data_IF_738904643226
#
_entry.id   IF_738904643226
#
_cell.length_a   1.000
_cell.length_b   1.000
_cell.length_c   1.000
_cell.angle_alpha   90.00
_cell.angle_beta   90.00
_cell.angle_gamma   90.00
#
_symmetry.space_group_name_H-M   'P 1'
#
loop_
_entity.id
_entity.type
_entity.pdbx_description
1 polymer ?
#
# COMPACT_ATOMS: atom_id res chain seq x y z
N UNK A 1 -11.87 23.43 -6.20
CA UNK A 1 -12.01 21.69 -7.08
C UNK A 1 -13.16 20.77 -6.74
N UNK A 2 -14.11 21.32 -5.94
CA UNK A 2 -15.71 21.11 -6.22
C UNK A 2 -16.43 21.55 -7.37
N UNK A 3 -16.51 22.51 -7.15
CA UNK A 3 -16.85 23.28 -8.57
C UNK A 3 -16.26 22.84 -9.86
N UNK A 4 -15.10 22.10 -9.85
CA UNK A 4 -14.48 21.36 -11.34
C UNK A 4 -14.54 20.11 -11.38
N UNK A 5 -15.17 19.24 -10.16
CA UNK A 5 -15.36 17.83 -10.13
C UNK A 5 -17.20 17.90 -10.71
N UNK A 6 -17.62 18.89 -10.13
CA UNK A 6 -19.20 18.79 -10.11
C UNK A 6 -19.51 19.22 -12.08
N UNK A 7 -18.53 19.86 -12.31
CA UNK A 7 -18.92 20.62 -13.83
C UNK A 7 -18.08 19.69 -14.33
N UNK A 8 -17.79 18.28 -13.99
CA UNK A 8 -17.33 17.10 -14.87
C UNK A 8 -18.20 16.29 -14.59
N UNK A 9 -18.16 15.82 -13.71
CA UNK A 9 -19.55 14.83 -13.78
C UNK A 9 -20.92 15.44 -14.17
N UNK A 10 -21.50 17.28 -14.05
CA UNK A 10 -22.69 17.68 -15.06
C UNK A 10 -21.61 17.09 -16.75
N UNK A 11 -21.16 17.34 -17.29
CA UNK A 11 -20.83 16.82 -18.39
C UNK A 11 -20.65 15.36 -19.10
N UNK A 12 -20.23 14.80 -17.95
CA UNK A 12 -20.33 13.31 -17.71
C UNK A 12 -21.83 12.71 -18.17
N UNK A 13 -22.41 13.05 -17.12
CA UNK A 13 -23.81 12.99 -17.22
C UNK A 13 -24.89 13.43 -18.68
N UNK A 14 -24.26 14.20 -19.43
CA UNK A 14 -24.91 15.02 -20.64
C UNK A 14 -24.09 14.23 -21.82
N UNK A 15 -23.34 13.09 -21.84
CA UNK A 15 -22.44 12.11 -22.49
C UNK A 15 -23.87 10.97 -22.54
N UNK A 16 -24.74 10.63 -21.88
CA UNK A 16 -24.90 9.03 -21.88
C UNK A 16 -26.40 9.16 -23.10
N UNK A 17 -26.88 9.87 -23.45
CA UNK A 17 -27.61 9.28 -25.06
C UNK A 17 -26.79 9.18 -26.41
N UNK A 18 -25.93 9.45 -26.57
CA UNK A 18 -25.06 8.95 -28.16
C UNK A 18 -24.24 8.85 -27.71
N UNK A 19 -23.69 7.25 -28.10
CA UNK A 19 -21.94 6.62 -27.60
C UNK A 19 -20.95 6.91 -27.92
N UNK A 20 -20.80 8.48 -28.46
CA UNK A 20 -19.92 9.27 -28.66
C UNK A 20 -19.12 9.92 -27.17
N UNK A 21 -18.46 8.73 -26.42
CA UNK A 21 -17.87 9.26 -25.75
C UNK A 21 -17.16 10.16 -25.95
N UNK A 22 -16.98 11.66 -25.50
CA UNK A 22 -15.64 12.93 -25.96
C UNK A 22 -14.27 12.01 -25.64
N UNK A 23 -13.43 12.14 -26.70
CA UNK A 23 -12.42 12.06 -26.46
C UNK A 23 -11.49 12.78 -25.22
N UNK A 24 -10.63 12.55 -24.39
CA UNK A 24 -9.70 13.08 -23.49
C UNK A 24 -9.32 14.40 -24.09
N UNK A 25 -9.23 14.32 -25.19
CA UNK A 25 -8.25 15.57 -26.13
C UNK A 25 -9.60 16.88 -26.28
N UNK A 26 -10.66 16.30 -26.26
CA UNK A 26 -11.94 17.46 -26.67
C UNK A 26 -12.52 18.06 -25.10
N UNK A 27 -12.35 16.75 -24.31
CA UNK A 27 -12.60 17.16 -22.77
C UNK A 27 -11.65 18.40 -22.47
N UNK A 28 -10.36 17.98 -22.53
CA UNK A 28 -9.13 19.26 -21.60
C UNK A 28 -9.38 20.55 -22.71
N UNK A 29 -10.18 20.43 -24.42
CA UNK A 29 -10.49 21.91 -24.96
C UNK A 29 -11.65 22.27 -24.22
N UNK A 30 -12.54 22.23 -23.65
CA UNK A 30 -13.33 22.41 -23.20
C UNK A 30 -13.13 22.77 -21.36
N UNK A 31 -11.96 22.71 -21.06
CA UNK A 31 -11.62 23.37 -19.83
C UNK A 31 -11.69 24.83 -19.89
N UNK A 32 -11.90 25.85 -19.35
CA UNK A 32 -11.82 27.60 -19.36
C UNK A 32 -10.22 27.84 -19.20
N UNK A 33 -9.80 28.73 -19.91
CA UNK A 33 -8.41 29.18 -19.96
C UNK A 33 -7.72 29.01 -18.47
N UNK A 34 -8.47 30.01 -17.81
CA UNK A 34 -7.75 30.13 -16.25
C UNK A 34 -7.67 28.60 -15.78
N UNK A 35 -8.54 27.97 -15.86
CA UNK A 35 -7.97 26.33 -15.36
C UNK A 35 -6.71 25.92 -16.06
N UNK A 36 -6.91 26.26 -17.15
CA UNK A 36 -5.72 25.19 -18.17
C UNK A 36 -4.30 25.98 -17.43
N UNK A 37 -4.70 27.33 -17.20
CA UNK A 37 -3.28 28.28 -17.09
C UNK A 37 -2.57 27.66 -15.32
N UNK A 38 -3.70 27.60 -14.24
CA UNK A 38 -3.30 26.99 -13.15
C UNK A 38 -3.11 25.57 -12.94
N UNK A 39 -3.56 24.63 -14.18
CA UNK A 39 -3.08 23.56 -14.03
C UNK A 39 -1.65 23.13 -14.34
N UNK A 40 -1.34 24.06 -15.94
CA UNK A 40 -0.07 24.15 -16.32
C UNK A 40 1.28 24.83 -15.24
N UNK A 41 0.82 26.13 -14.71
CA UNK A 41 1.84 26.60 -13.92
C UNK A 41 1.30 25.48 -12.35
N UNK A 42 0.79 24.60 -12.20
CA UNK A 42 1.15 23.83 -10.71
C UNK A 42 1.83 22.85 -11.46
N UNK A 43 1.87 22.36 -12.96
CA UNK A 43 2.40 21.08 -13.81
C UNK A 43 3.90 21.40 -13.65
N UNK A 44 3.95 23.04 -13.93
CA UNK A 44 5.24 23.66 -14.08
C UNK A 44 6.17 23.66 -12.70
N UNK A 45 5.14 23.81 -11.51
CA UNK A 45 5.94 24.17 -10.22
C UNK A 45 6.07 22.71 -9.47
N UNK A 46 5.37 21.60 -10.06
CA UNK A 46 5.34 20.25 -9.74
C UNK A 46 4.14 20.13 -8.45
N UNK A 47 3.34 21.00 -8.48
CA UNK A 47 1.82 21.24 -7.41
C UNK A 47 0.82 20.45 -7.77
N UNK A 48 1.26 19.73 -9.14
CA UNK A 48 -0.36 19.34 -10.01
C UNK A 48 -0.74 18.17 -8.81
N UNK A 49 -0.24 17.47 -7.69
CA UNK A 49 -0.51 16.59 -6.44
C UNK A 49 -2.03 17.77 -5.54
N UNK A 50 -2.13 18.83 -5.74
CA UNK A 50 -2.38 19.63 -4.61
C UNK A 50 -4.00 20.04 -6.11
N UNK A 51 -3.74 19.69 -6.81
CA UNK A 51 -5.37 19.66 -7.78
C UNK A 51 -5.90 17.91 -8.31
N UNK A 52 -5.76 17.33 -8.26
CA UNK A 52 -5.68 16.07 -8.71
C UNK A 52 -6.23 14.95 -7.26
N UNK A 53 -5.33 15.10 -6.77
CA UNK A 53 -5.68 14.10 -5.41
C UNK A 53 -5.94 14.65 -4.20
N UNK A 54 -6.94 13.99 -3.57
CA UNK A 54 -7.75 14.40 -2.02
C UNK A 54 -6.24 14.76 -1.64
N UNK A 55 -5.69 15.43 -0.64
CA UNK A 55 -4.97 15.87 0.28
C UNK A 55 -4.48 15.13 1.16
N UNK A 56 -3.90 14.53 1.15
CA UNK A 56 -3.99 12.96 2.15
C UNK A 56 -2.68 13.19 3.51
N UNK A 57 -3.39 13.46 4.41
CA UNK A 57 -2.86 13.41 5.74
C UNK A 57 -2.45 12.21 6.85
N UNK A 58 -0.79 11.24 6.28
CA UNK A 58 -0.97 10.27 7.33
C UNK A 58 -1.48 10.25 8.68
N UNK A 59 -2.58 9.74 9.07
CA UNK A 59 -3.05 9.66 10.12
C UNK A 59 -2.36 9.18 11.61
N UNK A 60 -1.17 8.53 11.53
CA UNK A 60 -0.23 8.72 12.13
C UNK A 60 0.66 9.52 12.86
N UNK A 61 0.74 10.58 11.59
CA UNK A 61 1.71 11.98 12.00
C UNK A 61 0.49 12.79 12.85
N UNK A 62 0.49 12.70 14.15
CA UNK A 62 -0.72 13.72 14.67
C UNK A 62 -0.15 14.91 15.00
N UNK A 63 1.17 15.47 14.42
CA UNK A 63 1.97 16.88 14.21
C UNK A 63 1.37 17.53 13.33
N UNK A 64 1.02 16.89 12.33
CA UNK A 64 0.51 17.53 10.94
C UNK A 64 -1.09 18.11 11.30
N UNK A 65 -1.63 17.11 11.80
CA UNK A 65 -3.02 17.42 12.23
C UNK A 65 -3.59 18.79 13.08
N UNK A 66 -2.49 19.00 14.36
CA UNK A 66 -2.79 19.83 14.78
C UNK A 66 -2.43 21.75 14.45
N UNK A 67 -1.76 21.92 13.07
CA UNK A 67 -1.41 22.59 12.07
C UNK A 67 -2.59 23.29 11.56
N UNK A 68 -3.81 22.49 11.25
CA UNK A 68 -4.80 23.05 10.46
C UNK A 68 -5.85 23.39 10.84
N UNK A 69 -5.78 22.76 12.43
CA UNK A 69 -7.43 23.68 13.61
C UNK A 69 -7.18 24.52 14.29
N UNK A 70 -5.75 25.57 14.01
CA UNK A 70 -5.72 26.51 14.37
C UNK A 70 -5.39 27.88 13.59
N UNK A 71 -5.34 27.63 12.34
CA UNK A 71 -6.17 28.44 11.15
C UNK A 71 -7.50 28.60 11.15
N UNK A 72 -8.22 27.48 11.60
CA UNK A 72 -9.70 27.74 11.00
C UNK A 72 -10.29 28.29 12.20
N UNK A 73 -9.86 28.50 13.34
CA UNK A 73 -10.27 28.73 15.24
C UNK A 73 -9.90 30.58 14.97
N UNK A 74 -9.55 31.19 13.81
CA UNK A 74 -9.36 32.53 13.69
C UNK A 74 -10.46 33.29 12.52
N UNK A 75 -11.38 32.41 12.04
CA UNK A 75 -12.97 32.89 11.32
C UNK A 75 -14.36 32.39 11.48
N UNK A 76 -14.36 31.74 13.22
CA UNK A 76 -16.12 31.33 13.92
C UNK A 76 -16.46 32.91 14.50
N UNK A 77 -16.79 34.19 14.14
CA UNK A 77 -17.20 35.14 14.41
C UNK A 77 -18.44 35.41 13.37
N UNK A 78 -19.25 34.39 13.09
CA UNK A 78 -20.95 34.31 12.33
C UNK A 78 -21.23 33.70 13.12
N UNK A 79 -22.23 34.59 13.55
CA UNK A 79 -23.43 34.44 14.56
C UNK A 79 -24.40 33.23 13.47
N UNK A 80 -24.62 31.91 13.73
CA UNK A 80 -25.53 31.14 13.03
C UNK A 80 -26.90 31.92 14.15
N UNK A 81 -27.67 32.56 13.35
CA UNK A 81 -29.38 32.69 13.86
C UNK A 81 -30.17 31.24 13.60
N UNK A 82 -30.29 30.68 14.75
CA UNK A 82 -31.49 29.37 14.05
C UNK A 82 -32.65 29.72 14.13
N UNK A 83 -32.76 30.12 12.61
CA UNK A 83 -34.97 29.99 12.12
C UNK A 83 -35.39 28.54 12.21
N UNK A 84 -36.42 28.30 13.17
CA UNK A 84 -37.04 27.49 13.05
C UNK A 84 -38.64 27.80 12.24
N UNK A 85 -38.46 26.38 11.19
CA UNK A 85 -39.52 26.42 10.46
C UNK A 85 -40.31 25.27 10.74
N UNK A 86 -40.95 25.51 11.28
CA UNK A 86 -42.24 23.96 11.45
C UNK A 86 -43.35 24.75 10.25
N UNK A 87 -43.66 23.52 9.38
CA UNK A 87 -44.72 23.23 8.52
C UNK A 87 -44.96 21.87 7.53
N UNK A 88 -45.62 21.46 8.10
CA UNK A 88 -45.91 19.90 7.53
C UNK A 88 -46.91 20.22 6.24
N UNK A 89 -46.21 19.58 5.58
CA UNK A 89 -47.34 19.21 4.25
C UNK A 89 -47.14 17.34 4.08
N UNK A 90 -48.08 16.53 4.18
CA UNK A 90 -48.66 15.23 3.88
C UNK A 90 -48.93 15.34 2.86
N UNK A 91 -48.81 14.55 1.74
CA UNK A 91 -49.23 14.29 0.45
C UNK A 91 -48.79 13.30 -0.86
N UNK A 92 -49.53 12.52 -0.84
CA UNK A 92 -49.36 10.84 -1.45
C UNK A 92 -49.49 11.02 -2.87
N UNK A 93 -48.21 10.69 -3.61
CA UNK A 93 -48.34 10.18 -4.96
C UNK A 93 -47.05 8.46 -4.64
N UNK A 94 -47.36 7.91 -4.63
CA UNK A 94 -46.85 6.24 -5.18
C UNK A 94 -46.70 6.92 -6.67
N UNK A 95 -45.27 6.43 -7.31
CA UNK A 95 -44.68 6.25 -8.16
C UNK A 95 -43.38 6.23 -8.40
N UNK A 96 -42.94 4.72 -9.05
CA UNK A 96 -42.30 4.28 -9.46
C UNK A 96 -40.85 4.90 -9.56
N UNK A 97 -40.30 4.98 -8.19
CA UNK A 97 -38.60 4.98 -8.34
C UNK A 97 -38.25 4.06 -6.63
N UNK A 98 -37.81 3.08 -7.59
CA UNK A 98 -36.86 2.59 -6.63
C UNK A 98 -35.69 2.44 -7.33
N UNK A 99 -35.38 3.77 -6.67
CA UNK A 99 -33.69 4.44 -6.34
C UNK A 99 -33.82 3.84 -5.25
N UNK A 100 -32.40 2.87 -5.65
CA UNK A 100 -32.04 2.09 -5.06
C UNK A 100 -31.62 2.70 -3.49
N UNK A 101 -32.36 2.36 -2.39
CA UNK A 101 -31.87 2.65 -1.36
C UNK A 101 -30.29 2.36 -0.88
N UNK A 102 -29.95 3.02 -1.55
CA UNK A 102 -28.19 3.08 -1.13
C UNK A 102 -28.05 3.01 0.58
N UNK A 103 -27.72 2.03 0.78
CA UNK A 103 -27.74 1.12 2.55
C UNK A 103 -27.28 2.29 2.78
N UNK A 104 -27.01 3.52 3.54
CA UNK A 104 -26.06 4.45 4.08
C UNK A 104 -25.18 3.72 4.95
N UNK A 105 -24.13 3.13 4.70
CA UNK A 105 -22.98 2.56 4.48
C UNK A 105 -22.37 3.13 5.87
N UNK A 106 -23.17 3.43 6.98
CA UNK A 106 -22.48 3.90 8.66
C UNK A 106 -21.25 2.67 8.49
N UNK A 107 -19.98 3.43 7.72
CA UNK A 107 -18.78 3.07 8.20
C UNK A 107 -18.48 2.58 9.98
N UNK A 108 -18.31 1.43 10.33
CA UNK A 108 -18.36 1.24 11.28
C UNK A 108 -17.04 1.94 11.88
N UNK A 109 -17.09 2.54 13.06
CA UNK A 109 -15.73 2.82 14.00
C UNK A 109 -15.01 1.78 13.82
N UNK A 110 -13.60 2.57 13.53
CA UNK A 110 -12.19 1.60 13.77
C UNK A 110 -12.75 0.66 15.16
N UNK A 111 -13.03 1.21 15.89
CA UNK A 111 -12.87 0.58 17.44
C UNK A 111 -14.18 -0.31 17.01
N UNK A 112 -15.04 -0.21 16.37
CA UNK A 112 -16.03 -1.35 16.37
C UNK A 112 -15.76 -2.39 15.25
N UNK A 113 -14.34 -2.20 14.66
CA UNK A 113 -13.90 -2.86 13.38
C UNK A 113 -13.34 -3.85 14.02
N UNK A 114 -12.40 -3.49 15.29
CA UNK A 114 -11.27 -3.88 15.82
C UNK A 114 -12.11 -4.97 16.89
N UNK A 115 -13.38 -4.78 17.41
CA UNK A 115 -14.05 -5.44 18.35
C UNK A 115 -14.80 -7.30 17.75
N UNK A 116 -15.03 -6.48 16.28
CA UNK A 116 -15.44 -7.48 15.28
C UNK A 116 -14.73 -8.37 14.79
N UNK A 117 -12.72 -8.51 15.31
CA UNK A 117 -11.42 -9.36 14.18
C UNK A 117 -12.16 -10.84 15.05
N UNK A 118 -12.56 -11.53 14.34
CA UNK A 118 -12.61 -13.43 14.68
C UNK A 118 -11.17 -13.54 15.01
N UNK A 119 -11.55 -14.16 16.25
CA UNK A 119 -10.43 -15.02 17.31
C UNK A 119 -9.86 -16.28 15.89
N UNK A 120 -8.73 -16.42 15.82
CA UNK A 120 -8.12 -16.90 15.03
C UNK A 120 -6.60 -17.88 16.40
N UNK A 121 -6.97 -17.25 17.42
CA UNK A 121 -6.42 -17.87 18.84
C UNK A 121 -5.86 -19.27 19.18
N UNK A 122 -7.04 -19.64 18.49
CA UNK A 122 -6.43 -21.60 18.62
C UNK A 122 -5.12 -22.18 17.86
N UNK A 123 -4.34 -21.19 16.72
CA UNK A 123 -3.05 -21.69 16.25
C UNK A 123 -1.85 -21.75 16.58
N UNK A 124 -2.15 -21.04 17.62
CA UNK A 124 -0.60 -21.02 17.89
C UNK A 124 -0.15 -20.81 19.30
N UNK A 125 -1.32 -21.48 20.60
CA UNK A 125 -1.19 -20.64 22.27
C UNK A 125 -1.70 -22.04 22.55
N UNK A 126 -0.11 -23.46 23.33
CA UNK A 126 -0.42 -24.67 24.23
C UNK A 126 -1.53 -24.02 25.01
N UNK A 127 -2.79 -24.33 25.33
CA UNK A 127 -3.57 -24.06 26.41
C UNK A 127 -2.78 -23.70 27.82
N UNK A 128 -1.65 -24.50 28.16
CA UNK A 128 -1.23 -24.08 29.17
C UNK A 128 -0.35 -23.05 29.76
N UNK A 129 -0.59 -21.92 28.88
CA UNK A 129 -0.31 -20.38 29.73
C UNK A 129 1.41 -20.04 29.59
N UNK A 130 2.29 -21.61 29.33
CA UNK A 130 3.68 -20.86 29.31
C UNK A 130 3.70 -20.28 27.98
N UNK A 131 4.39 -19.38 28.08
CA UNK A 131 5.44 -18.07 27.23
C UNK A 131 6.18 -19.37 26.84
N UNK A 132 5.76 -19.75 25.29
CA UNK A 132 6.98 -20.55 24.81
C UNK A 132 7.76 -19.66 24.13
N UNK A 133 9.09 -19.62 25.22
CA UNK A 133 10.26 -18.91 24.39
C UNK A 133 9.91 -17.92 23.51
N UNK A 134 10.85 -16.66 23.51
CA UNK A 134 10.27 -15.54 22.29
C UNK A 134 10.15 -15.67 21.27
N UNK A 135 11.15 -16.92 20.35
CA UNK A 135 11.34 -17.00 19.24
C UNK A 135 10.53 -16.54 18.37
N UNK A 136 9.34 -17.21 18.66
CA UNK A 136 8.41 -17.59 17.65
C UNK A 136 7.67 -16.30 17.37
N UNK A 137 7.28 -15.61 18.72
CA UNK A 137 6.84 -13.79 18.54
C UNK A 137 7.31 -13.00 17.93
N UNK A 138 8.77 -13.06 18.03
CA UNK A 138 9.58 -12.25 17.50
C UNK A 138 9.56 -12.05 16.43
N UNK A 139 9.68 -13.41 15.34
CA UNK A 139 9.18 -13.81 13.89
C UNK A 139 7.64 -13.07 13.32
N UNK A 140 6.54 -13.15 13.88
CA UNK A 140 5.69 -12.71 14.06
C UNK A 140 5.44 -11.29 14.21
N UNK A 141 6.50 -10.98 14.78
CA UNK A 141 6.81 -8.85 15.02
C UNK A 141 7.08 -8.19 13.42
N UNK A 142 8.55 -9.21 12.92
CA UNK A 142 9.16 -8.54 11.94
C UNK A 142 8.72 -8.90 11.01
N UNK A 143 7.48 -10.12 10.17
CA UNK A 143 6.78 -10.37 9.66
C UNK A 143 5.91 -9.00 9.21
N UNK A 144 5.38 -8.70 10.70
CA UNK A 144 4.10 -7.70 11.02
C UNK A 144 4.93 -6.68 10.26
N UNK A 145 5.90 -6.25 10.63
CA UNK A 145 6.84 -5.04 10.38
C UNK A 145 6.93 -4.56 8.85
N UNK A 146 6.92 -5.62 8.10
CA UNK A 146 7.43 -5.65 6.85
C UNK A 146 6.27 -5.27 6.62
N UNK A 147 4.57 -6.20 6.65
CA UNK A 147 3.19 -6.09 5.68
C UNK A 147 3.07 -4.01 6.42
N UNK A 148 3.28 -3.94 7.73
CA UNK A 148 3.05 -2.22 8.10
C UNK A 148 3.84 -1.10 7.06
N UNK A 149 5.58 -1.85 6.64
CA UNK A 149 6.37 -0.83 5.83
C UNK A 149 6.15 -1.06 4.39
N UNK A 150 4.79 -2.47 4.10
CA UNK A 150 3.81 -2.05 2.75
C UNK A 150 3.27 -1.79 2.28
N UNK A 151 2.17 -1.51 3.74
CA UNK A 151 0.96 -0.52 4.10
C UNK A 151 1.59 0.65 3.84
N UNK A 152 2.48 1.18 4.87
CA UNK A 152 2.83 2.82 4.72
C UNK A 152 3.12 3.04 3.52
N UNK A 153 3.63 2.58 2.14
CA UNK A 153 4.10 2.58 1.39
C UNK A 153 3.41 2.66 0.34
N UNK A 154 2.55 1.82 -0.13
CA UNK A 154 0.76 1.81 -0.49
C UNK A 154 -0.18 3.05 -0.36
N UNK A 155 -0.60 3.62 1.10
CA UNK A 155 -0.94 4.50 1.34
C UNK A 155 -0.19 5.68 0.92
N UNK A 156 0.92 6.19 0.84
CA UNK A 156 2.10 6.68 0.36
C UNK A 156 1.43 6.97 -1.00
N UNK A 157 2.15 6.35 -1.53
CA UNK A 157 2.07 6.40 -3.44
C UNK A 157 0.50 6.41 -4.10
N UNK A 158 -0.42 6.36 -3.02
CA UNK A 158 -1.75 6.34 -3.54
C UNK A 158 -2.59 7.52 -2.80
N UNK A 159 -1.79 7.78 -1.88
CA UNK A 159 -2.07 9.41 -0.91
C UNK A 159 -3.76 8.80 0.02
N UNK A 160 -3.57 7.44 0.82
CA UNK A 160 -4.62 7.17 1.73
C UNK A 160 -5.47 6.53 0.61
N UNK A 161 -6.11 5.75 1.73
CA UNK A 161 -6.98 4.25 1.54
C UNK A 161 -8.23 4.48 0.28
N UNK A 162 -8.34 5.44 0.43
CA UNK A 162 -9.66 6.35 -0.46
C UNK A 162 -9.72 6.15 -1.65
N UNK A 163 -8.17 6.68 -2.29
CA UNK A 163 -7.44 6.69 -3.51
C UNK A 163 -6.92 5.41 -3.63
N UNK A 164 -6.50 4.40 -3.13
CA UNK A 164 -6.45 3.34 -3.20
C UNK A 164 -7.03 2.25 -3.18
N UNK A 165 -8.43 2.42 -2.44
CA UNK A 165 -9.38 1.18 -2.86
C UNK A 165 -10.46 1.63 -3.81
N UNK A 166 -10.33 3.24 -4.40
CA UNK A 166 -11.89 3.43 -5.05
C UNK A 166 -11.29 3.83 -6.56
N UNK A 167 -10.02 3.88 -6.77
CA UNK A 167 -9.32 4.76 -7.97
C UNK A 167 -8.13 3.33 -9.07
N UNK A 168 -7.82 2.40 -8.16
CA UNK A 168 -7.12 1.63 -8.69
C UNK A 168 -6.55 0.52 -7.86
N UNK A 169 -7.83 0.10 -6.91
CA UNK A 169 -7.69 -0.98 -6.16
C UNK A 169 -7.38 -2.08 -6.56
N UNK A 170 -6.73 -2.70 -8.01
CA UNK A 170 -6.22 -3.87 -8.41
C UNK A 170 -4.23 -3.66 -8.54
N UNK A 171 -4.18 -2.23 -8.66
CA UNK A 171 -2.71 -1.78 -8.76
C UNK A 171 -2.34 -1.39 -7.22
N UNK A 172 -2.96 -0.82 -6.19
CA UNK A 172 -3.00 -0.72 -5.11
C UNK A 172 -2.60 -2.03 -4.43
N UNK A 173 -3.54 -3.08 -4.88
CA UNK A 173 -3.44 -4.32 -4.12
C UNK A 173 -1.93 -5.21 -4.72
N UNK A 174 -1.84 -4.84 -5.99
CA UNK A 174 -0.49 -5.48 -6.34
C UNK A 174 0.80 -4.85 -5.60
N UNK A 175 0.87 -3.59 -5.15
CA UNK A 175 1.85 -2.84 -4.93
C UNK A 175 2.13 -3.26 -3.50
N UNK A 176 0.61 -3.22 -2.57
CA UNK A 176 1.05 -3.84 -1.67
C UNK A 176 1.71 -5.24 -1.27
N UNK A 177 1.50 -5.79 -2.13
CA UNK A 177 1.85 -7.73 -2.40
C UNK A 177 3.27 -7.73 -2.70
N UNK A 178 3.35 -6.74 -3.87
CA UNK A 178 4.81 -6.86 -3.88
C UNK A 178 5.69 -5.85 -3.31
N UNK A 179 5.40 -4.72 -2.56
CA UNK A 179 6.29 -4.34 -1.66
C UNK A 179 6.53 -5.06 -0.34
N UNK A 180 5.42 -6.21 -0.11
CA UNK A 180 5.69 -7.01 1.17
C UNK A 180 6.19 -8.55 0.99
N UNK A 181 7.21 -9.02 0.96
CA UNK A 181 8.21 -10.33 1.20
C UNK A 181 6.73 -11.26 1.86
N UNK A 182 6.63 -11.13 3.10
CA UNK A 182 6.05 -11.65 3.65
C UNK A 182 4.88 -12.11 2.82
N UNK A 183 4.11 -11.03 2.31
CA UNK A 183 2.88 -11.18 1.55
C UNK A 183 3.67 -11.97 0.26
N UNK A 184 4.31 -11.45 -0.80
CA UNK A 184 4.46 -12.01 -2.05
C UNK A 184 4.98 -13.53 -2.22
N UNK A 185 6.11 -13.88 -1.20
CA UNK A 185 6.83 -14.98 -0.87
C UNK A 185 7.10 -15.43 0.23
N UNK A 186 6.19 -15.46 0.84
CA UNK A 186 6.38 -16.05 2.90
C UNK A 186 7.39 -15.74 3.44
N UNK A 187 8.51 -15.08 3.26
CA UNK A 187 9.49 -14.34 3.73
C UNK A 187 9.01 -14.74 5.27
N UNK A 188 9.98 -14.96 6.00
CA UNK A 188 10.04 -15.05 7.48
C UNK A 188 11.73 -14.24 8.14
N UNK A 189 10.77 -13.45 8.56
CA UNK A 189 12.20 -12.44 9.00
C UNK A 189 12.56 -12.56 10.67
N UNK A 190 14.07 -13.01 11.22
CA UNK A 190 13.73 -13.27 12.62
C UNK A 190 14.87 -12.39 13.38
N UNK A 191 15.53 -10.94 12.33
CA UNK A 191 15.66 -9.79 13.69
C UNK A 191 15.80 -8.76 12.72
N UNK A 192 15.10 -7.84 13.46
CA UNK A 192 14.99 -6.43 13.37
C UNK A 192 16.11 -5.83 12.33
N UNK A 193 17.22 -5.57 12.47
CA UNK A 193 18.05 -5.23 10.85
C UNK A 193 17.70 -5.93 9.76
N UNK A 194 17.65 -7.31 10.11
CA UNK A 194 17.04 -7.68 8.77
C UNK A 194 16.00 -7.52 8.09
N UNK A 195 14.73 -7.17 8.78
CA UNK A 195 13.51 -6.48 8.14
C UNK A 195 13.69 -5.02 7.72
N UNK A 196 14.69 -4.22 8.63
CA UNK A 196 14.69 -3.22 8.42
C UNK A 196 15.60 -3.03 6.69
N UNK A 197 16.47 -3.44 7.05
CA UNK A 197 17.58 -3.22 5.67
C UNK A 197 16.56 -4.12 3.90
N UNK A 198 15.67 -4.77 4.44
CA UNK A 198 14.83 -5.71 3.57
C UNK A 198 13.57 -4.55 3.15
N UNK A 199 13.51 -3.87 4.29
CA UNK A 199 12.18 -2.61 3.60
C UNK A 199 12.67 -1.56 2.87
N UNK A 200 13.72 -1.17 3.50
CA UNK A 200 14.63 0.07 2.96
C UNK A 200 15.58 -0.45 1.37
N UNK A 201 15.82 -1.30 1.07
CA UNK A 201 16.37 -1.57 -0.01
C UNK A 201 14.61 -1.97 -1.06
N UNK A 202 13.90 -2.23 -1.00
CA UNK A 202 12.46 -2.60 -1.64
C UNK A 202 12.01 -1.24 -2.01
N UNK A 203 12.21 -0.41 -0.99
CA UNK A 203 11.43 0.88 -1.34
C UNK A 203 11.99 1.23 -2.24
N UNK A 204 13.64 1.71 -1.72
CA UNK A 204 14.89 2.84 -2.77
C UNK A 204 14.22 1.81 -4.20
N UNK A 205 14.32 0.38 -4.77
CA UNK A 205 14.23 0.01 -5.92
C UNK A 205 12.62 0.42 -6.71
N UNK A 206 11.64 0.68 -5.80
CA UNK A 206 10.13 0.90 -6.39
C UNK A 206 10.48 2.75 -6.00
N UNK A 207 11.17 3.37 -5.40
CA UNK A 207 11.77 4.47 -5.77
C UNK A 207 12.15 4.98 -7.04
N UNK A 208 13.40 3.99 -7.35
CA UNK A 208 13.86 4.11 -8.81
C UNK A 208 12.73 3.66 -10.49
N UNK A 209 12.42 2.65 -10.04
CA UNK A 209 11.58 2.15 -10.91
C UNK A 209 10.47 3.02 -11.33
N UNK A 210 9.67 3.82 -10.01
CA UNK A 210 8.79 4.61 -10.28
C UNK A 210 9.18 5.76 -11.45
N UNK A 211 10.17 6.07 -10.88
CA UNK A 211 11.46 7.57 -11.70
C UNK A 211 11.50 7.37 -12.79
N UNK A 212 12.29 6.06 -13.31
CA UNK A 212 12.41 5.96 -14.71
C UNK A 212 11.81 5.53 -15.55
N UNK A 213 10.48 4.91 -15.19
CA UNK A 213 9.18 4.61 -16.01
C UNK A 213 9.10 6.24 -16.60
N UNK A 214 8.59 7.18 -16.12
CA UNK A 214 8.43 8.19 -16.52
C UNK A 214 9.23 9.03 -18.04
N UNK A 215 10.68 8.47 -18.44
CA UNK A 215 11.19 9.20 -19.57
C UNK A 215 11.58 8.02 -20.14
N UNK A 216 11.00 7.05 -20.99
CA UNK A 216 11.55 6.97 -22.35
C UNK A 216 10.23 7.63 -23.49
N UNK A 217 10.44 8.90 -23.38
CA UNK A 217 9.90 9.76 -24.47
C UNK A 217 10.95 10.99 -25.22
N UNK A 218 11.37 10.82 -26.27
CA UNK A 218 12.66 11.00 -26.90
C UNK A 218 12.93 12.14 -27.04
N UNK A 219 12.96 13.54 -26.06
CA UNK A 219 13.21 14.63 -26.54
C UNK A 219 14.75 14.92 -25.12
N UNK A 220 15.48 15.45 -25.69
CA UNK A 220 16.83 15.66 -24.48
C UNK A 220 16.81 16.63 -23.88
N UNK A 221 15.55 17.13 -23.17
CA UNK A 221 15.58 18.24 -21.91
C UNK A 221 15.45 17.37 -20.42
N UNK A 222 16.80 17.14 -20.25
CA UNK A 222 16.94 16.53 -18.80
C UNK A 222 17.02 17.45 -18.06
N UNK A 223 15.33 17.56 -17.22
CA UNK A 223 15.21 18.83 -16.36
C UNK A 223 14.80 17.52 -15.02
N UNK A 224 15.42 16.96 -14.32
CA UNK A 224 15.35 15.88 -13.34
C UNK A 224 13.83 16.37 -12.42
N UNK A 225 12.75 15.50 -12.91
CA UNK A 225 11.47 15.50 -12.37
C UNK A 225 11.76 15.37 -10.98
N UNK A 226 11.44 16.40 -9.78
CA UNK A 226 11.72 15.88 -8.19
C UNK A 226 10.53 15.31 -7.79
N UNK A 227 10.30 13.76 -8.47
CA UNK A 227 9.48 13.01 -8.13
C UNK A 227 9.49 12.85 -6.73
N UNK A 228 8.19 13.42 -6.08
CA UNK A 228 8.41 13.07 -4.31
C UNK A 228 9.01 12.03 -3.49
N UNK A 229 10.30 12.91 -3.16
CA UNK A 229 11.55 12.60 -2.32
C UNK A 229 11.39 12.70 -0.77
N UNK A 230 9.82 12.03 -0.47
CA UNK A 230 10.10 11.54 0.61
C UNK A 230 11.23 10.61 1.14
N UNK A 231 12.08 11.03 1.64
CA UNK A 231 13.87 10.68 1.85
C UNK A 231 13.33 9.59 2.54
N UNK A 232 13.67 7.74 2.30
CA UNK A 232 13.47 7.08 2.92
C UNK A 232 13.48 7.03 4.63
N UNK A 233 14.55 8.10 5.17
CA UNK A 233 14.52 8.62 6.17
C UNK A 233 12.89 8.92 6.98
N UNK A 234 12.00 9.37 6.36
CA UNK A 234 10.93 10.14 6.66
C UNK A 234 9.94 8.63 6.41
N UNK A 235 9.82 7.76 5.64
CA UNK A 235 9.24 6.64 5.38
C UNK A 235 9.68 5.46 6.68
N UNK A 236 10.95 5.19 7.43
CA UNK A 236 11.27 5.10 8.48
C UNK A 236 10.75 5.18 9.50
N UNK A 237 10.68 6.37 9.63
CA UNK A 237 10.01 7.51 10.86
C UNK A 237 8.77 6.84 10.88
N UNK A 238 8.15 7.02 10.07
CA UNK A 238 5.89 6.75 9.89
C UNK A 238 6.06 5.18 10.41
N UNK A 239 6.95 4.42 9.76
CA UNK A 239 7.09 3.06 10.80
C UNK A 239 7.39 3.09 12.50
N UNK A 240 8.38 4.13 12.65
CA UNK A 240 8.47 4.10 14.05
C UNK A 240 7.00 4.40 14.43
N UNK A 241 6.46 5.77 13.95
CA UNK A 241 5.26 6.19 14.63
C UNK A 241 4.16 5.19 14.65
N UNK A 242 3.82 4.20 13.38
CA UNK A 242 2.83 3.11 13.09
C UNK A 242 2.73 2.45 14.34
N UNK A 243 4.02 1.74 14.84
CA UNK A 243 4.31 0.75 16.03
C UNK A 243 4.27 1.39 17.08
N UNK A 244 4.63 3.21 17.30
CA UNK A 244 3.98 3.26 18.81
C UNK A 244 2.53 3.41 19.50
N UNK A 245 1.53 2.59 18.98
CA UNK A 245 0.36 2.17 18.89
C UNK A 245 -0.01 1.17 18.61
N UNK A 246 -0.41 0.56 19.22
CA UNK A 246 -1.26 -1.14 18.47
C UNK A 246 -2.67 -0.85 18.07
N UNK A 247 -3.28 0.70 18.10
CA UNK A 247 -4.33 1.36 17.33
C UNK A 247 -3.87 1.34 15.92
N UNK A 248 -2.89 1.89 15.63
CA UNK A 248 -2.44 2.31 14.80
C UNK A 248 -2.10 1.12 14.04
N UNK A 249 -1.36 0.12 14.02
CA UNK A 249 -0.91 -1.00 13.70
C UNK A 249 -2.75 -1.60 12.98
N UNK A 250 -3.19 -2.21 13.86
CA UNK A 250 -4.35 -2.17 13.86
C UNK A 250 -5.34 -1.77 12.85
N UNK A 251 -5.16 -0.03 12.80
CA UNK A 251 -5.57 0.55 11.27
C UNK A 251 -4.90 0.41 10.32
N UNK A 252 -3.51 0.12 10.13
CA UNK A 252 -3.09 0.05 9.19
C UNK A 252 -3.45 -1.49 8.13
N UNK A 253 -3.23 -2.16 9.31
CA UNK A 253 -3.46 -3.51 8.61
C UNK A 253 -5.27 -3.73 8.26
N UNK A 254 -5.88 -2.76 8.88
CA UNK A 254 -7.67 -2.82 8.01
C UNK A 254 -7.61 -2.07 6.93
N UNK A 255 -7.07 -1.14 6.47
CA UNK A 255 -6.48 -0.48 5.66
C UNK A 255 -6.18 -1.21 4.18
N UNK A 256 -5.25 -2.08 4.67
CA UNK A 256 -4.39 -3.36 3.68
C UNK A 256 -5.61 -4.10 3.44
N UNK A 257 -6.07 -4.86 4.54
CA UNK A 257 -7.49 -5.59 4.29
C UNK A 257 -8.56 -4.53 3.11
N UNK A 258 -8.87 -3.66 3.28
CA UNK A 258 -9.36 -2.94 2.92
C UNK A 258 -9.56 -2.51 1.01
N UNK A 259 -8.29 -2.36 0.86
CA UNK A 259 -7.72 -2.32 -0.28
C UNK A 259 -7.82 -3.24 -0.87
N UNK A 260 -7.16 -4.66 -0.24
CA UNK A 260 -7.15 -6.36 -0.74
C UNK A 260 -8.91 -6.35 -1.34
N UNK A 261 -10.04 -6.18 -0.19
CA UNK A 261 -10.99 -6.06 -0.49
C UNK A 261 -11.58 -5.41 -1.62
N UNK A 262 -11.61 -3.93 -1.71
CA UNK A 262 -11.84 -3.30 -3.24
C UNK A 262 -11.00 -3.66 -4.17
N UNK A 263 -10.01 -4.35 -4.40
CA UNK A 263 -8.96 -5.13 -5.16
C UNK A 263 -9.81 -6.84 -6.13
N UNK A 264 -10.33 -7.63 -5.36
CA UNK A 264 -11.18 -8.82 -5.08
C UNK A 264 -12.65 -8.40 -5.85
N UNK A 265 -13.25 -6.81 -5.28
CA UNK A 265 -14.59 -7.01 -5.41
C UNK A 265 -14.59 -6.46 -7.52
N UNK A 266 -13.24 -5.21 -7.77
CA UNK A 266 -13.21 -5.21 -9.20
C UNK A 266 -13.13 -6.48 -10.03
N UNK A 267 -11.89 -7.02 -9.84
CA UNK A 267 -11.70 -8.12 -10.38
C UNK A 267 -12.53 -9.34 -10.46
N UNK A 268 -13.52 -9.07 -9.60
CA UNK A 268 -15.59 -10.00 -10.17
C UNK A 268 -16.18 -9.01 -10.75
N UNK A 269 -16.17 -7.91 -10.61
CA UNK A 269 -16.93 -7.38 -11.91
C UNK A 269 -16.66 -7.42 -13.11
N UNK A 270 -15.17 -7.55 -13.08
CA UNK A 270 -14.75 -7.68 -14.76
C UNK A 270 -14.87 -9.11 -15.26
N UNK A 271 -14.51 -10.17 -14.31
CA UNK A 271 -14.93 -12.00 -14.46
C UNK A 271 -16.20 -12.04 -15.09
N UNK A 272 -17.23 -11.07 -14.57
CA UNK A 272 -18.72 -11.10 -14.22
C UNK A 272 -19.37 -10.14 -16.39
N UNK A 273 -18.70 -9.54 -16.04
CA UNK A 273 -18.16 -8.38 -17.68
C UNK A 273 -18.08 -9.25 -18.67
N UNK A 274 -16.90 -10.18 -18.65
CA UNK A 274 -16.35 -11.01 -19.78
C UNK A 274 -17.80 -12.06 -19.98
N UNK A 275 -18.22 -12.61 -19.28
CA UNK A 275 -19.09 -13.68 -19.43
C UNK A 275 -20.19 -13.50 -20.14
N UNK A 276 -20.66 -12.29 -19.64
CA UNK A 276 -21.87 -11.56 -20.41
C UNK A 276 -22.38 -11.32 -22.05
N UNK A 277 -20.74 -11.03 -22.27
CA UNK A 277 -20.20 -10.61 -23.62
C UNK A 277 -19.86 -11.94 -24.55
N UNK A 278 -19.40 -12.77 -23.90
CA UNK A 278 -19.49 -14.22 -24.82
C UNK A 278 -20.56 -15.16 -25.16
N UNK A 279 -21.63 -14.74 -24.49
CA UNK A 279 -22.91 -15.41 -24.49
C UNK A 279 -23.95 -14.42 -25.80
N UNK A 280 -23.27 -13.69 -25.94
CA UNK A 280 -24.74 -12.34 -26.72
C UNK A 280 -24.06 -12.72 -28.08
N UNK A 281 -22.61 -13.03 -28.31
CA UNK A 281 -22.24 -13.03 -29.16
C UNK A 281 -22.14 -14.65 -30.40
N UNK A 282 -22.60 -15.25 -29.64
CA UNK A 282 -22.82 -16.62 -30.47
C UNK A 282 -23.91 -17.34 -30.96
N UNK A 283 -24.73 -16.13 -31.40
CA UNK A 283 -26.05 -15.87 -31.69
C UNK A 283 -25.45 -15.56 -33.85
N UNK A 284 -24.63 -15.13 -34.20
CA UNK A 284 -24.72 -14.48 -35.32
C UNK A 284 -22.76 -14.69 -35.34
N UNK A 285 -21.92 -16.16 -35.91
CA UNK A 285 -21.28 -16.28 -37.55
C UNK A 285 -20.52 -17.06 -37.91
N UNK A 286 -20.75 -17.99 -38.36
CA UNK A 286 -20.08 -18.78 -39.58
C UNK A 286 -18.39 -18.04 -39.68
N UNK A 287 -17.66 -19.14 -39.27
CA UNK A 287 -16.40 -19.12 -39.67
C UNK A 287 -15.55 -18.01 -40.83
N UNK A 288 -14.69 -17.40 -39.78
CA UNK A 288 -13.32 -17.38 -40.15
C UNK A 288 -12.30 -16.88 -38.79
N UNK A 289 -10.94 -17.60 -39.03
CA UNK A 289 -10.07 -18.06 -38.46
C UNK A 289 -9.41 -16.66 -37.44
N UNK A 290 -9.06 -16.78 -36.16
CA UNK A 290 -8.65 -15.74 -35.79
C UNK A 290 -7.70 -16.42 -34.05
N UNK A 291 -6.87 -16.57 -34.25
CA UNK A 291 -6.09 -17.59 -33.41
C UNK A 291 -5.03 -16.46 -32.26
N UNK A 292 -5.95 -15.00 -31.59
CA UNK A 292 -4.77 -14.51 -30.54
C UNK A 292 -4.98 -14.07 -29.29
N UNK A 293 -6.50 -14.50 -29.23
CA UNK A 293 -7.27 -13.77 -27.83
C UNK A 293 -6.83 -14.34 -26.59
N UNK A 294 -6.73 -15.22 -26.48
CA UNK A 294 -6.82 -16.32 -25.19
C UNK A 294 -5.97 -16.03 -24.11
N UNK A 295 -5.13 -15.11 -23.63
CA UNK A 295 -4.10 -15.27 -22.39
C UNK A 295 -4.69 -14.63 -20.94
N UNK A 296 -5.42 -13.61 -21.38
CA UNK A 296 -5.50 -12.61 -20.41
C UNK A 296 -6.96 -13.39 -19.42
N UNK A 297 -7.77 -14.50 -19.57
CA UNK A 297 -8.83 -14.63 -18.61
C UNK A 297 -7.80 -15.41 -17.60
N UNK A 298 -7.18 -16.42 -18.09
CA UNK A 298 -6.76 -17.44 -16.72
C UNK A 298 -5.82 -16.49 -15.97
N UNK A 299 -5.51 -15.07 -16.45
CA UNK A 299 -4.76 -14.23 -15.50
C UNK A 299 -5.32 -14.08 -14.32
N UNK A 300 -6.69 -13.41 -14.58
CA UNK A 300 -7.61 -12.93 -13.34
C UNK A 300 -8.29 -14.11 -12.25
N UNK A 301 -8.53 -14.67 -12.94
CA UNK A 301 -8.83 -15.78 -11.97
C UNK A 301 -8.06 -16.45 -11.29
N UNK A 302 -6.78 -16.42 -11.36
CA UNK A 302 -5.41 -16.74 -10.54
C UNK A 302 -5.35 -16.01 -9.58
N UNK A 303 -5.34 -14.45 -10.14
CA UNK A 303 -5.09 -13.37 -9.26
C UNK A 303 -5.74 -12.97 -8.22
N UNK A 304 -7.40 -13.12 -8.77
CA UNK A 304 -8.02 -13.32 -7.46
C UNK A 304 -8.19 -14.17 -6.41
N UNK A 305 -7.71 -15.69 -7.08
CA UNK A 305 -7.76 -16.81 -5.45
C UNK A 305 -6.48 -16.09 -4.94
N UNK A 306 -5.22 -15.59 -5.56
CA UNK A 306 -4.06 -15.17 -4.60
C UNK A 306 -4.54 -14.11 -3.51
N UNK A 307 -4.95 -13.18 -3.88
CA UNK A 307 -5.61 -11.84 -3.48
C UNK A 307 -6.40 -12.27 -1.83
N UNK A 308 -7.37 -13.43 -2.61
CA UNK A 308 -8.35 -13.45 -0.93
C UNK A 308 -7.66 -14.74 -0.28
N UNK A 309 -6.45 -15.13 -0.51
CA UNK A 309 -5.65 -16.17 0.33
C UNK A 309 -4.78 -15.14 0.96
N UNK A 310 -4.33 -14.15 0.58
CA UNK A 310 -3.43 -12.74 1.19
C UNK A 310 -4.29 -12.23 2.16
N UNK A 311 -5.92 -11.62 2.00
CA UNK A 311 -6.78 -11.18 2.77
C UNK A 311 -7.18 -11.74 4.20
N UNK A 312 -6.74 -13.23 4.10
CA UNK A 312 -6.62 -14.42 5.20
C UNK A 312 -5.27 -14.20 5.88
N UNK A 313 -4.20 -14.10 5.42
CA UNK A 313 -3.25 -13.68 5.95
C UNK A 313 -2.96 -12.62 6.76
N UNK A 314 -3.54 -11.56 6.34
CA UNK A 314 -3.69 -10.18 7.28
C UNK A 314 -4.83 -10.37 7.88
N UNK A 315 -6.54 -10.51 7.84
CA UNK A 315 -6.81 -11.62 8.88
C UNK A 315 -6.39 -12.27 10.19
N UNK A 316 -5.45 -13.25 9.69
CA UNK A 316 -4.22 -13.64 10.95
C UNK A 316 -3.36 -12.87 11.61
N UNK A 317 -2.56 -12.04 10.69
CA UNK A 317 -1.73 -10.75 11.56
C UNK A 317 -2.63 -9.69 12.26
N UNK A 318 -3.58 -9.69 11.83
CA UNK A 318 -4.75 -8.70 12.32
C UNK A 318 -5.50 -8.94 13.65
N UNK A 319 -5.72 -10.70 14.03
CA UNK A 319 -6.29 -11.27 14.88
C UNK A 319 -4.89 -11.26 15.91
N UNK A 320 -3.82 -11.52 15.39
CA UNK A 320 -2.75 -11.82 16.48
C UNK A 320 -2.38 -10.47 17.03
N UNK A 321 -2.25 -9.20 16.39
CA UNK A 321 -1.74 -7.75 16.68
C UNK A 321 -2.85 -7.69 18.11
N UNK A 322 -4.42 -8.32 18.32
CA UNK A 322 -5.26 -7.85 19.26
C UNK A 322 -5.17 -8.40 20.57
N UNK A 323 -4.35 -9.36 20.80
CA UNK A 323 -3.88 -9.81 22.07
C UNK A 323 -3.48 -8.96 23.12
N UNK A 324 -3.78 -9.19 24.21
CA UNK A 324 -3.10 -8.28 25.26
C UNK A 324 -1.64 -8.21 25.53
N UNK A 325 -1.04 -10.09 25.75
CA UNK A 325 -0.07 -10.34 26.00
C UNK A 325 0.68 -9.62 25.27
N UNK A 326 0.25 -9.63 23.83
CA UNK A 326 1.53 -9.17 22.73
C UNK A 326 1.69 -7.37 22.95
N UNK A 327 0.29 -6.63 23.32
CA UNK A 327 0.11 -5.25 23.46
C UNK A 327 1.58 -4.58 24.47
N UNK A 328 1.96 -5.69 25.46
CA UNK A 328 2.67 -5.27 26.30
C UNK A 328 4.26 -5.50 25.59
N UNK A 329 3.94 -6.73 24.78
CA UNK A 329 5.50 -7.21 24.09
C UNK A 329 5.89 -6.69 23.05
N UNK A 330 4.98 -5.88 22.34
CA UNK A 330 4.56 -6.05 21.17
C UNK A 330 5.71 -5.57 20.47
N UNK A 331 6.59 -4.68 20.49
CA UNK A 331 7.24 -3.76 20.22
C UNK A 331 8.52 -4.00 21.40
N UNK A 332 8.28 -4.92 22.28
CA UNK A 332 9.17 -3.97 23.67
C UNK A 332 8.68 -3.14 23.70
N UNK A 333 9.22 -2.37 24.86
CA UNK A 333 9.00 -0.94 25.01
C UNK A 333 9.63 0.11 23.59
N UNK A 334 10.90 -0.39 23.05
CA UNK A 334 11.91 -0.13 22.22
C UNK A 334 11.91 0.01 20.83
N UNK A 335 10.91 -0.56 20.13
CA UNK A 335 11.07 -1.13 19.23
C UNK A 335 11.15 0.41 17.83
N UNK A 336 10.22 1.56 18.27
CA UNK A 336 10.20 2.29 18.06
C UNK A 336 11.88 3.48 17.87
N UNK A 337 11.81 3.31 19.17
CA UNK A 337 13.48 3.84 19.55
C UNK A 337 14.56 3.27 18.75
N UNK A 338 14.37 1.75 18.31
CA UNK A 338 15.58 0.81 17.92
C UNK A 338 15.33 1.44 16.74
N UNK A 339 13.95 1.32 15.69
CA UNK A 339 13.76 1.53 14.38
C UNK A 339 14.63 3.15 13.96
N UNK A 340 14.36 4.18 15.06
CA UNK A 340 15.18 5.02 14.71
C UNK A 340 16.58 5.09 15.15
N UNK A 341 16.82 4.55 16.10
CA UNK A 341 18.40 4.46 16.25
C UNK A 341 18.82 3.61 14.98
N UNK A 342 18.55 2.86 14.37
CA UNK A 342 18.83 2.11 13.24
C UNK A 342 18.76 3.00 11.78
N UNK A 343 17.89 4.09 12.01
CA UNK A 343 18.03 5.14 10.85
C UNK A 343 18.28 6.23 10.73
N UNK A 344 19.02 6.57 12.39
CA UNK A 344 20.27 7.28 12.63
C UNK A 344 21.76 7.10 12.19
N UNK A 345 21.84 5.63 12.66
CA UNK A 345 22.72 4.79 12.27
C UNK A 345 23.22 5.01 10.91
N UNK A 346 21.99 4.28 9.54
CA UNK A 346 22.12 4.03 8.56
C UNK A 346 22.57 5.51 7.44
N UNK A 347 21.83 6.61 8.23
CA UNK A 347 21.87 7.54 7.97
C UNK A 347 23.27 8.60 7.93
N UNK A 348 24.07 8.29 9.26
CA UNK A 348 25.39 8.72 9.26
C UNK A 348 26.42 8.01 8.71
N UNK A 349 26.46 6.44 8.14
CA UNK A 349 27.22 6.13 6.97
C UNK A 349 27.02 6.16 5.51
N UNK A 350 25.58 6.48 5.53
CA UNK A 350 25.23 7.13 4.06
C UNK A 350 25.92 8.04 3.76
N UNK A 351 26.39 9.31 4.94
CA UNK A 351 26.96 10.71 4.99
C UNK A 351 28.35 10.32 5.61
N UNK A 352 28.84 9.15 5.31
CA UNK A 352 29.81 9.59 5.69
C UNK A 352 30.60 8.95 4.49
N UNK A 353 30.27 7.94 2.95
CA UNK A 353 30.53 8.09 2.17
C UNK A 353 30.51 8.88 1.18
N UNK A 354 29.52 10.01 1.21
CA UNK A 354 29.65 11.03 0.55
C UNK A 354 30.97 12.16 0.59
N UNK A 355 31.66 11.90 2.07
CA UNK A 355 32.41 13.16 2.16
C UNK A 355 34.06 12.68 1.67
N UNK A 356 33.93 11.64 1.43
CA UNK A 356 35.02 11.00 0.56
C UNK A 356 35.53 11.27 -0.98
N UNK A 357 34.32 11.76 -1.23
CA UNK A 357 34.57 12.22 -3.15
C UNK A 357 34.94 13.73 -3.53
N UNK A 358 34.64 14.53 -2.28
CA UNK A 358 35.62 15.58 -2.78
C UNK A 358 36.91 16.74 -2.83
N UNK A 359 37.61 15.64 -2.26
CA UNK A 359 38.95 16.00 -1.85
C UNK A 359 40.03 15.86 -3.15
N UNK A 360 39.38 15.22 -3.95
CA UNK A 360 41.07 15.35 -5.42
C UNK A 360 40.60 16.07 -5.90
N UNK A 361 40.66 17.37 -5.96
CA UNK A 361 40.89 18.47 -6.43
C UNK A 361 42.55 18.89 -7.43
N UNK A 362 42.87 17.87 -8.38
CA UNK A 362 43.50 18.00 -9.01
C UNK A 362 43.67 17.59 -10.04
N UNK A 363 43.26 18.39 -11.52
CA UNK A 363 42.94 18.86 -12.90
C UNK A 363 42.64 18.08 -13.60
N UNK A 364 42.58 16.95 -14.10
CA UNK A 364 42.13 16.88 -15.65
C UNK A 364 40.85 16.81 -16.26
N UNK A 365 40.09 17.51 -16.96
CA UNK A 365 38.59 17.13 -17.61
C UNK A 365 38.92 15.98 -18.45
N UNK A 366 37.37 15.44 -18.52
CA UNK A 366 37.15 14.20 -19.21
C UNK A 366 36.54 13.00 -18.46
N UNK A 367 35.94 12.78 -17.68
CA UNK A 367 35.14 11.93 -18.39
C UNK A 367 33.78 11.45 -17.38
N UNK A 368 32.53 11.66 -18.70
CA UNK A 368 31.01 11.70 -17.85
C UNK A 368 30.47 10.52 -17.23
N UNK A 369 30.97 9.66 -16.29
CA UNK A 369 30.47 8.83 -15.39
C UNK A 369 30.04 8.98 -13.74
N UNK A 370 28.67 9.60 -13.55
CA UNK A 370 28.13 9.41 -12.70
C UNK A 370 27.69 8.60 -11.94
N UNK A 371 28.76 7.47 -11.05
CA UNK A 371 28.61 6.19 -10.56
C UNK A 371 27.20 6.33 -9.22
N UNK A 372 25.96 6.06 -10.01
CA UNK A 372 25.06 6.11 -8.84
C UNK A 372 25.27 4.66 -7.84
N UNK A 373 25.94 5.15 -6.79
CA UNK A 373 26.39 3.99 -5.91
C UNK A 373 24.81 3.47 -5.43
N UNK A 374 25.07 2.71 -6.38
CA UNK A 374 23.43 1.53 -5.70
C UNK A 374 23.76 1.20 -4.28
N UNK A 375 22.38 1.48 -4.00
CA UNK A 375 22.19 1.06 -2.14
C UNK A 375 22.20 -0.34 -1.99
N UNK A 376 22.15 -1.41 -2.89
CA UNK A 376 22.63 -2.92 -3.44
C UNK A 376 23.83 -3.25 -3.00
N UNK A 377 24.81 -2.19 -2.79
CA UNK A 377 26.03 -2.92 -2.39
C UNK A 377 26.96 -2.40 -1.03
N UNK A 378 25.94 -1.49 -0.41
CA UNK A 378 26.22 -2.16 1.51
C UNK A 378 26.07 -3.23 1.95
N UNK A 379 27.27 -3.75 1.66
CA UNK A 379 26.93 -5.32 2.36
C UNK A 379 27.40 -4.73 4.02
N UNK A 380 26.51 -5.28 4.82
CA UNK A 380 26.71 -5.44 6.67
C UNK A 380 27.87 -5.79 6.95
N UNK A 381 28.05 -4.72 8.01
CA UNK A 381 29.21 -5.11 8.94
C UNK A 381 28.99 -6.49 9.59
N UNK A 382 29.13 -7.69 9.39
CA UNK A 382 29.06 -8.66 10.27
C UNK A 382 29.35 -8.94 11.80
N UNK A 383 28.96 -7.74 12.34
CA UNK A 383 29.22 -7.62 13.83
C UNK A 383 28.24 -8.12 14.61
N UNK A 384 27.36 -9.30 14.61
CA UNK A 384 26.59 -10.29 15.41
C UNK A 384 27.67 -11.59 15.83
N UNK A 385 27.83 -11.95 16.92
CA UNK A 385 28.30 -13.09 17.07
C UNK A 385 27.69 -14.24 17.15
N UNK A 386 27.44 -14.63 16.34
CA UNK A 386 26.95 -16.38 15.74
C UNK A 386 28.07 -17.51 16.09
N UNK A 387 27.21 -17.63 17.43
CA UNK A 387 27.68 -18.99 18.29
C UNK A 387 28.08 -19.59 17.62
N UNK A 388 29.19 -20.67 16.84
CA UNK A 388 29.48 -21.07 15.70
C UNK A 388 29.28 -22.35 16.50
N UNK A 389 28.36 -23.25 16.43
CA UNK A 389 28.09 -24.50 16.38
C UNK A 389 29.00 -25.69 15.41
N UNK A 390 30.21 -25.48 16.16
CA UNK A 390 31.05 -26.80 14.97
C UNK A 390 30.70 -27.74 15.05
N UNK A 391 29.97 -28.53 14.02
CA UNK A 391 29.57 -29.71 13.98
C UNK A 391 30.59 -30.40 12.92
N UNK A 392 32.20 -31.51 13.44
CA UNK A 392 32.64 -32.20 13.17
C UNK A 392 32.53 -32.98 12.45
N UNK A 393 32.50 -32.84 11.09
CA UNK A 393 32.11 -34.26 10.22
C UNK A 393 33.29 -34.77 10.23
N UNK A 394 32.88 -36.36 10.70
CA UNK A 394 33.80 -37.22 10.43
C UNK A 394 33.34 -38.15 8.84
N UNK A 395 34.97 -38.01 8.01
CA UNK A 395 34.59 -38.56 6.32
C UNK A 395 34.86 -39.90 6.52
N UNK A 396 33.69 -40.53 6.43
CA UNK A 396 33.37 -42.07 5.95
C UNK A 396 32.70 -42.22 4.33
N UNK A 397 33.55 -42.75 3.55
CA UNK A 397 32.67 -42.45 2.15
C UNK A 397 32.01 -44.19 2.09
N UNK A 398 30.89 -43.46 1.55
CA UNK A 398 30.06 -44.22 1.10
C UNK A 398 28.52 -43.44 0.88
N UNK A 399 28.60 -43.59 -0.49
CA UNK A 399 26.62 -43.25 -1.07
C UNK A 399 26.13 -42.48 0.14
N UNK A 400 25.87 -40.96 -0.26
CA UNK A 400 25.07 -40.35 0.09
C UNK A 400 24.03 -40.05 -0.95
N UNK A 401 22.85 -40.79 -0.12
CA UNK A 401 21.38 -40.67 -0.88
C UNK A 401 21.14 -39.13 -0.11
N UNK A 402 21.34 -38.61 -0.69
CA UNK A 402 20.36 -37.08 -0.25
C UNK A 402 18.84 -37.02 -0.09
N UNK A 403 18.29 -37.98 1.24
CA UNK A 403 16.99 -37.65 2.06
C UNK A 403 16.86 -36.23 2.32
N UNK A 404 16.05 -35.31 2.04
CA UNK A 404 15.60 -34.29 2.29
C UNK A 404 14.95 -34.91 2.67
N UNK A 405 15.01 -34.36 4.68
CA UNK A 405 13.59 -34.22 5.25
C UNK A 405 13.10 -33.39 5.02
N UNK A 406 11.89 -33.22 4.23
CA UNK A 406 10.71 -32.71 4.10
C UNK A 406 10.27 -32.09 5.45
N UNK A 407 10.43 -31.35 5.92
CA UNK A 407 9.18 -30.77 6.65
C UNK A 407 7.73 -31.07 7.08
N UNK A 408 7.01 -31.53 7.89
CA UNK A 408 5.64 -32.16 7.44
C UNK A 408 5.22 -30.88 7.21
N UNK A 409 4.47 -31.37 6.00
CA UNK A 409 3.43 -30.02 5.40
C UNK A 409 1.93 -30.45 6.85
N UNK A 410 1.26 -29.84 7.35
CA UNK A 410 0.39 -29.60 7.87
C UNK A 410 -0.72 -28.67 7.05
N UNK A 411 -1.18 -29.89 6.06
CA UNK A 411 -2.00 -29.69 5.39
C UNK A 411 -3.77 -29.35 5.81
N UNK A 412 -4.00 -28.29 5.48
CA UNK A 412 -4.79 -27.91 5.95
C UNK A 412 -6.07 -28.14 5.16
N UNK A 413 -6.44 -29.38 6.03
CA UNK A 413 -7.68 -29.54 4.98
C UNK A 413 -9.27 -29.03 5.90
N UNK A 414 -9.78 -28.25 4.87
CA UNK A 414 -10.96 -27.67 5.59
C UNK A 414 -11.96 -28.69 5.49
N UNK A 415 -12.21 -28.98 6.55
CA UNK A 415 -13.17 -29.58 6.40
C UNK A 415 -14.69 -28.74 6.86
N UNK A 416 -14.96 -28.67 5.91
CA UNK A 416 -16.71 -28.04 6.15
C UNK A 416 -17.29 -29.08 6.92
N UNK A 417 -18.37 -28.38 8.17
CA UNK A 417 -19.17 -29.17 8.61
C UNK A 417 -20.52 -28.92 8.15
#
# INVERSE_FOLDING_TARGET
MYQLLSKLEELEAYGDGDGNQLSSIELAKLLPPSIKAMFQRDMENGQIQDLVLDRWYPWWRREIVKMEEKDDSNNNNIEEEEEDDDDANEGTIENVNTICKAKKWHSKTLDERLLRVPDYCGLGRNKDGRISNNSIDNVLLYNLLDILSATCWTLRLYHGVKNASRQAPVEAAITLIETSSVLSKDARFTTLPQVLSHCCTTTGSLMVRNNGQTVLNNNNNNKSINGTTAHWTVFMEDIAYLVTSHRLVGRAIFEASDILKAAIKELKDDDDNNNNTDSNNNINNNKSNEIKGKTNDYSNGKKLKQIRRLRKKLQFFLSWTQYPATVELFLGGNTNEEILAWTVERKTMISECQQDDDHDGDGNNDTNSKNLISMESFNLPSSVNTTHHQSKIYDDGNNVILETKRPLMVEVQSRRK
#
